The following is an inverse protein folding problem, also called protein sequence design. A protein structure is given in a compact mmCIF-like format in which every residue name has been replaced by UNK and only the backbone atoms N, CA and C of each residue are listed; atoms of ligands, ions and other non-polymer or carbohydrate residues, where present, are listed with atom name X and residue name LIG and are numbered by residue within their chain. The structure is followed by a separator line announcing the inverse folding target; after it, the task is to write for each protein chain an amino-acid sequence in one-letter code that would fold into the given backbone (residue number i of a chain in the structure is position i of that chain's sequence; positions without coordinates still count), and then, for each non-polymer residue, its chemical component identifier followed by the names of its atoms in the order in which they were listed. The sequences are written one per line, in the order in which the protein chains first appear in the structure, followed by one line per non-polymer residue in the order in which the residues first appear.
data_IF_936708400199
#
_entry.id   IF_936708400199
#
_cell.length_a   1.000
_cell.length_b   1.000
_cell.length_c   1.000
_cell.angle_alpha   90.00
_cell.angle_beta   90.00
_cell.angle_gamma   90.00
#
_symmetry.space_group_name_H-M   'P 1'
#
loop_
_entity.id
_entity.type
_entity.pdbx_description
1 polymer ?
#
# COMPACT_ATOMS: atom_id res chain seq x y z
N UNK A 1 44.95 67.67 -22.59
CA UNK A 1 44.78 67.25 -23.94
C UNK A 1 44.44 65.66 -23.90
N UNK A 2 43.19 65.28 -24.03
CA UNK A 2 42.59 63.79 -23.84
C UNK A 2 43.50 62.96 -23.51
N UNK A 3 42.61 61.98 -22.83
CA UNK A 3 42.21 60.56 -23.35
C UNK A 3 42.27 60.13 -21.70
N UNK A 4 41.43 59.08 -21.49
CA UNK A 4 41.18 58.16 -21.26
C UNK A 4 39.82 57.28 -21.09
N UNK A 5 39.93 56.71 -21.71
CA UNK A 5 38.33 55.48 -21.82
C UNK A 5 37.62 54.52 -21.41
N UNK A 6 36.09 54.83 -21.25
CA UNK A 6 35.57 53.35 -20.83
C UNK A 6 35.21 53.30 -18.91
N UNK A 7 33.75 53.13 -18.65
CA UNK A 7 33.18 51.91 -18.04
C UNK A 7 31.85 52.48 -18.15
N UNK A 8 30.96 52.27 -19.03
CA UNK A 8 29.86 51.71 -18.39
C UNK A 8 29.08 50.66 -18.36
N UNK A 9 28.11 50.01 -17.18
CA UNK A 9 27.88 49.04 -17.25
C UNK A 9 26.49 48.91 -17.55
N UNK A 10 26.85 47.68 -18.38
CA UNK A 10 25.64 46.39 -18.42
C UNK A 10 25.26 46.11 -17.46
N UNK A 11 23.85 46.28 -17.06
CA UNK A 11 22.94 45.84 -16.15
C UNK A 11 22.23 44.80 -16.62
N UNK A 12 23.04 43.51 -16.56
CA UNK A 12 21.98 42.14 -16.78
C UNK A 12 21.05 42.20 -15.71
N UNK A 13 19.58 42.24 -16.12
CA UNK A 13 18.77 41.57 -15.53
C UNK A 13 18.54 40.57 -15.08
N UNK A 14 19.41 39.29 -14.30
CA UNK A 14 19.13 38.05 -13.88
C UNK A 14 17.81 37.85 -13.24
N UNK A 15 17.03 37.64 -14.19
CA UNK A 15 15.36 37.36 -13.68
C UNK A 15 15.92 35.53 -12.90
N UNK A 16 15.88 36.09 -11.53
CA UNK A 16 15.24 34.94 -10.88
C UNK A 16 14.29 34.42 -10.75
N UNK A 17 13.72 33.79 -11.63
CA UNK A 17 12.72 32.96 -11.31
C UNK A 17 12.73 31.75 -10.71
N UNK A 18 12.39 32.25 -9.27
CA UNK A 18 12.40 31.46 -8.34
C UNK A 18 11.37 30.64 -8.43
N UNK A 19 11.70 29.20 -7.90
CA UNK A 19 10.96 28.44 -7.44
C UNK A 19 9.26 27.97 -8.07
N UNK A 20 9.59 27.14 -9.09
CA UNK A 20 8.25 26.13 -9.55
C UNK A 20 7.84 25.69 -8.19
N UNK A 21 6.94 25.81 -7.91
CA UNK A 21 6.88 24.98 -6.18
C UNK A 21 7.08 23.56 -6.73
N UNK A 22 7.36 22.65 -6.46
CA UNK A 22 8.19 21.57 -6.21
C UNK A 22 6.43 20.87 -6.03
N UNK A 23 5.82 20.91 -7.78
CA UNK A 23 4.36 20.11 -7.13
C UNK A 23 4.58 18.70 -6.45
N UNK A 24 4.26 18.67 -5.07
CA UNK A 24 4.57 17.82 -4.29
C UNK A 24 4.22 16.72 -4.80
N UNK A 25 5.38 15.81 -5.52
CA UNK A 25 5.26 14.55 -6.13
C UNK A 25 4.20 13.47 -5.17
N UNK A 26 3.30 13.40 -5.96
CA UNK A 26 2.21 12.52 -4.63
C UNK A 26 3.10 10.88 -4.66
N UNK A 27 3.20 10.58 -3.37
CA UNK A 27 4.02 9.09 -3.43
C UNK A 27 2.39 8.55 -3.30
N UNK A 28 3.08 7.28 -4.43
CA UNK A 28 2.42 6.34 -4.58
C UNK A 28 2.74 4.94 -4.15
N UNK A 29 1.86 4.17 -3.15
CA UNK A 29 2.37 2.56 -3.13
C UNK A 29 1.33 1.90 -3.92
N UNK A 30 2.51 0.79 -4.42
CA UNK A 30 1.79 0.10 -6.03
C UNK A 30 2.17 -1.48 -5.23
N UNK A 31 0.97 -2.42 -5.35
CA UNK A 31 1.07 -3.60 -5.02
C UNK A 31 0.90 -4.70 -6.31
N UNK A 32 2.17 -5.35 -6.00
CA UNK A 32 2.41 -6.36 -7.45
C UNK A 32 2.46 -8.17 -7.30
N UNK A 33 1.69 -8.71 -8.35
CA UNK A 33 2.28 -10.22 -8.11
C UNK A 33 4.18 -10.22 -8.44
N UNK A 34 4.42 -11.23 -7.26
CA UNK A 34 5.65 -11.66 -7.95
C UNK A 34 6.08 -12.06 -9.25
N UNK A 35 4.62 -12.84 -9.79
CA UNK A 35 4.62 -13.71 -11.40
C UNK A 35 5.27 -12.19 -12.59
N UNK A 36 4.57 -10.65 -11.77
CA UNK A 36 4.55 -9.90 -12.84
C UNK A 36 6.15 -9.21 -12.89
N UNK A 37 6.65 -9.33 -11.99
CA UNK A 37 8.31 -8.57 -11.93
C UNK A 37 9.11 -9.54 -12.79
N UNK A 38 8.43 -11.18 -13.71
CA UNK A 38 9.55 -11.68 -14.25
C UNK A 38 8.60 -11.41 -15.58
N UNK A 39 7.05 -11.80 -15.76
CA UNK A 39 6.29 -11.77 -16.77
C UNK A 39 6.17 -10.09 -17.46
N UNK A 40 6.62 -9.16 -16.87
CA UNK A 40 5.89 -7.78 -17.69
C UNK A 40 7.33 -7.28 -17.92
N UNK A 41 7.12 -6.45 -19.52
CA UNK A 41 8.50 -6.53 -19.89
C UNK A 41 8.70 -4.62 -19.22
N UNK A 42 10.34 -4.80 -19.48
CA UNK A 42 10.98 -3.42 -19.01
C UNK A 42 10.60 -2.05 -19.53
N UNK A 43 9.87 -1.99 -20.23
CA UNK A 43 8.98 -1.03 -20.75
C UNK A 43 7.89 -0.97 -19.90
N UNK A 44 7.06 -1.59 -19.43
CA UNK A 44 5.90 -1.31 -18.39
C UNK A 44 6.59 -0.86 -17.50
N UNK A 45 7.39 -1.49 -16.60
CA UNK A 45 8.30 -1.19 -15.12
C UNK A 45 8.57 0.67 -15.46
N UNK A 46 9.09 0.83 -16.66
CA UNK A 46 9.99 1.97 -16.52
C UNK A 46 8.49 3.05 -16.64
N UNK A 47 7.41 3.51 -17.06
CA UNK A 47 6.09 3.44 -16.71
C UNK A 47 5.64 3.73 -15.50
N UNK A 48 5.89 2.80 -14.89
CA UNK A 48 5.50 2.33 -13.22
C UNK A 48 6.42 3.10 -12.24
N UNK A 49 8.01 3.12 -12.84
CA UNK A 49 8.84 3.78 -11.88
C UNK A 49 8.87 5.67 -11.78
N UNK A 50 8.57 5.57 -11.39
CA UNK A 50 8.30 7.20 -11.04
C UNK A 50 9.06 7.60 -9.83
N UNK A 51 9.83 8.66 -9.37
CA UNK A 51 9.78 9.00 -8.30
C UNK A 51 8.75 9.07 -7.08
N UNK A 52 9.00 8.97 -5.84
CA UNK A 52 7.83 8.67 -4.95
C UNK A 52 6.97 7.43 -4.78
N UNK A 53 7.28 6.72 -5.80
CA UNK A 53 6.65 5.37 -5.49
C UNK A 53 7.34 4.01 -4.94
N UNK A 54 6.26 3.18 -4.17
CA UNK A 54 7.26 2.52 -3.63
C UNK A 54 6.00 0.92 -4.19
N UNK A 55 7.07 0.18 -4.33
CA UNK A 55 6.32 -1.10 -4.86
C UNK A 55 6.76 -2.57 -3.92
N UNK A 56 5.37 -3.31 -3.38
CA UNK A 56 5.53 -3.87 -2.55
C UNK A 56 4.79 -4.79 -3.37
N UNK A 57 5.63 -6.47 -3.55
CA UNK A 57 5.11 -7.50 -4.20
C UNK A 57 5.47 -8.57 -3.23
N UNK A 58 4.14 -9.89 -3.78
CA UNK A 58 3.85 -11.01 -2.97
C UNK A 58 4.95 -11.80 -2.94
N UNK A 59 4.88 -12.92 -2.65
CA UNK A 59 5.61 -14.38 -2.83
C UNK A 59 6.62 -14.45 -1.61
N UNK A 60 6.95 -13.73 -0.80
CA UNK A 60 7.61 -14.01 0.25
C UNK A 60 6.87 -14.45 1.65
N UNK A 61 7.38 -15.51 2.42
CA UNK A 61 6.39 -16.65 3.41
C UNK A 61 7.19 -16.84 4.45
N UNK A 62 6.40 -16.90 5.82
CA UNK A 62 7.27 -17.23 6.92
C UNK A 62 6.60 -18.56 7.11
N UNK A 63 7.61 -19.54 7.19
CA UNK A 63 7.08 -20.72 7.49
C UNK A 63 7.39 -21.32 9.28
N UNK A 64 7.20 -22.48 9.13
CA UNK A 64 6.59 -23.40 10.87
C UNK A 64 7.60 -22.68 12.23
N UNK A 65 9.09 -22.63 11.72
CA UNK A 65 9.99 -22.09 12.70
C UNK A 65 10.62 -20.53 12.50
N UNK A 66 9.56 -19.76 11.68
CA UNK A 66 10.24 -18.75 11.77
C UNK A 66 10.69 -18.32 10.38
N UNK A 67 11.48 -19.24 9.40
CA UNK A 67 12.50 -18.96 8.45
C UNK A 67 11.76 -18.46 7.61
N UNK A 68 12.17 -17.64 6.74
CA UNK A 68 12.14 -16.48 5.89
C UNK A 68 12.10 -17.40 4.29
N UNK A 69 11.36 -17.20 3.54
CA UNK A 69 11.52 -17.75 2.06
C UNK A 69 11.03 -16.44 0.83
N UNK A 70 11.29 -16.22 -0.02
CA UNK A 70 10.29 -15.66 -0.97
C UNK A 70 11.64 -15.49 -2.49
N UNK A 71 10.61 -14.62 -3.33
CA UNK A 71 11.27 -14.36 -4.65
C UNK A 71 12.38 -12.78 -4.51
N UNK A 72 12.88 -12.52 -5.14
CA UNK A 72 13.92 -11.70 -5.29
C UNK A 72 13.60 -10.68 -6.70
N UNK A 73 13.47 -9.10 -6.56
CA UNK A 73 13.70 -8.64 -7.36
C UNK A 73 14.92 -8.81 -8.69
N UNK A 74 13.77 -9.02 -10.28
CA UNK A 74 14.97 -9.30 -11.06
C UNK A 74 16.13 -8.20 -11.33
N UNK A 75 17.55 -8.26 -11.24
CA UNK A 75 18.14 -7.28 -11.52
C UNK A 75 18.25 -6.05 -12.33
N UNK A 76 17.24 -6.00 -13.52
CA UNK A 76 16.92 -5.28 -14.14
C UNK A 76 16.40 -4.47 -13.70
N UNK A 77 14.86 -4.66 -13.08
CA UNK A 77 14.08 -3.81 -12.07
C UNK A 77 14.94 -3.26 -10.83
N UNK A 78 15.72 -3.82 -10.28
CA UNK A 78 16.33 -3.22 -9.00
C UNK A 78 17.29 -2.14 -9.58
N UNK A 79 18.20 -1.89 -10.79
CA UNK A 79 18.73 -1.16 -11.59
C UNK A 79 17.87 -0.04 -11.74
N UNK A 80 16.77 -0.36 -12.69
CA UNK A 80 15.94 0.92 -13.36
C UNK A 80 14.96 1.31 -12.00
N UNK A 81 14.93 0.77 -11.04
CA UNK A 81 14.12 1.32 -9.85
C UNK A 81 15.28 2.19 -8.96
N UNK A 82 16.36 1.72 -8.98
CA UNK A 82 17.42 2.65 -8.56
C UNK A 82 17.32 3.83 -8.48
N UNK A 83 17.44 3.75 -10.69
CA UNK A 83 17.41 5.48 -10.95
C UNK A 83 16.66 6.23 -10.70
N UNK A 84 15.48 5.33 -10.38
CA UNK A 84 14.29 6.46 -9.80
C UNK A 84 13.66 6.39 -8.16
N UNK A 85 15.10 6.10 -7.67
CA UNK A 85 14.47 6.65 -6.17
C UNK A 85 13.16 5.13 -6.03
N UNK A 86 12.93 4.14 -6.38
CA UNK A 86 12.04 3.04 -5.96
C UNK A 86 11.91 2.43 -4.54
N UNK A 87 11.31 2.72 -3.40
CA UNK A 87 11.35 1.93 -2.34
C UNK A 87 10.95 0.87 -2.70
N UNK A 88 11.73 -0.46 -2.10
CA UNK A 88 11.04 -1.51 -2.42
C UNK A 88 11.04 -2.67 -1.26
N UNK A 89 9.82 -3.10 -1.14
CA UNK A 89 9.13 -3.93 0.20
C UNK A 89 8.58 -5.43 -0.39
N UNK A 90 9.42 -6.44 -0.07
CA UNK A 90 8.71 -7.88 0.28
C UNK A 90 7.50 -7.23 1.01
N UNK A 91 6.22 -7.60 0.31
CA UNK A 91 4.99 -8.73 0.80
C UNK A 91 5.30 -9.80 1.94
N UNK A 92 5.48 -9.81 3.20
CA UNK A 92 5.66 -10.97 4.18
C UNK A 92 4.49 -11.74 4.52
N UNK A 93 4.02 -12.88 4.30
CA UNK A 93 2.68 -13.08 5.38
C UNK A 93 3.16 -15.17 5.82
N UNK A 94 2.27 -15.62 6.80
CA UNK A 94 2.67 -16.74 6.95
C UNK A 94 2.34 -17.52 5.78
N UNK A 95 2.80 -19.00 5.75
CA UNK A 95 2.38 -19.93 4.53
C UNK A 95 1.30 -20.53 5.11
N UNK A 96 0.72 -20.42 6.19
CA UNK A 96 -1.02 -20.56 6.47
C UNK A 96 -1.19 -20.15 7.75
N UNK A 97 -2.12 -20.21 7.97
CA UNK A 97 -2.91 -19.81 9.53
C UNK A 97 -2.59 -20.19 10.24
N UNK A 98 -2.72 -21.54 10.25
CA UNK A 98 -1.77 -22.53 11.86
C UNK A 98 -0.13 -22.26 11.86
N UNK A 99 0.77 -22.13 10.53
CA UNK A 99 1.83 -21.30 11.04
C UNK A 99 1.80 -20.46 11.61
N UNK A 100 0.79 -18.93 11.65
CA UNK A 100 1.07 -17.47 12.04
C UNK A 100 0.83 -17.95 13.37
N UNK A 101 -0.20 -18.90 13.94
CA UNK A 101 -0.57 -19.02 15.41
C UNK A 101 0.11 -19.65 16.30
N UNK A 102 0.87 -20.13 15.62
CA UNK A 102 2.33 -21.06 16.15
C UNK A 102 3.23 -20.33 16.31
N UNK A 103 4.16 -19.64 15.65
CA UNK A 103 4.87 -18.56 15.46
C UNK A 103 4.58 -17.57 16.66
N UNK A 104 3.38 -16.92 16.55
CA UNK A 104 2.88 -15.57 17.40
C UNK A 104 2.95 -15.63 18.74
N UNK A 105 2.27 -17.43 18.65
CA UNK A 105 1.89 -18.05 20.32
C UNK A 105 3.45 -17.90 21.16
N UNK A 106 4.43 -18.41 20.47
CA UNK A 106 5.67 -18.84 20.59
C UNK A 106 6.85 -17.52 21.11
N UNK A 107 7.39 -17.07 22.31
CA UNK A 107 8.27 -16.01 22.53
C UNK A 107 9.44 -16.30 21.57
N UNK A 108 10.31 -18.08 21.66
CA UNK A 108 11.06 -18.46 21.12
C UNK A 108 11.22 -18.15 19.42
N UNK A 109 9.82 -18.34 19.41
CA UNK A 109 9.86 -17.96 17.69
C UNK A 109 9.50 -17.07 17.06
N UNK A 110 8.84 -16.16 18.06
CA UNK A 110 9.35 -14.47 17.89
C UNK A 110 10.38 -14.07 17.59
N UNK A 111 11.50 -14.24 18.77
CA UNK A 111 12.42 -14.16 18.64
C UNK A 111 13.05 -14.04 17.11
N UNK A 112 13.11 -16.08 16.88
CA UNK A 112 13.35 -16.15 15.78
C UNK A 112 13.23 -15.55 14.25
N UNK A 113 11.99 -14.91 14.01
CA UNK A 113 11.35 -14.70 13.39
C UNK A 113 12.21 -13.11 12.93
N UNK A 114 12.56 -12.54 14.29
CA UNK A 114 12.83 -11.02 14.47
C UNK A 114 14.26 -11.25 13.55
N UNK A 115 15.13 -12.40 14.05
CA UNK A 115 16.65 -12.78 13.49
C UNK A 115 16.25 -13.10 11.90
N UNK A 116 15.74 -13.78 11.44
CA UNK A 116 15.57 -14.01 10.55
C UNK A 116 15.05 -13.49 9.48
N UNK A 117 14.38 -12.18 9.71
CA UNK A 117 13.65 -10.95 8.98
C UNK A 117 15.19 -9.90 8.52
N UNK A 118 15.86 -9.77 9.85
CA UNK A 118 17.09 -9.45 9.74
C UNK A 118 17.79 -10.08 8.80
N UNK A 119 18.72 -11.26 8.69
CA UNK A 119 19.03 -11.67 7.63
C UNK A 119 18.67 -11.36 6.58
N UNK A 120 17.07 -11.94 6.14
CA UNK A 120 16.82 -12.04 5.21
C UNK A 120 16.97 -10.44 4.74
N UNK A 121 16.84 -9.28 5.46
CA UNK A 121 16.68 -7.71 4.55
C UNK A 121 18.80 -7.55 4.36
N UNK A 122 19.73 -8.75 5.41
CA UNK A 122 21.01 -7.87 4.82
C UNK A 122 21.10 -8.92 3.53
N UNK A 123 20.39 -10.13 3.12
CA UNK A 123 20.81 -10.77 2.23
C UNK A 123 20.25 -9.65 0.80
N UNK A 124 19.22 -9.09 1.05
CA UNK A 124 18.38 -8.15 -0.42
C UNK A 124 18.40 -6.75 0.60
N UNK A 125 20.17 -6.06 0.70
CA UNK A 125 20.42 -5.05 1.08
C UNK A 125 19.34 -3.60 0.21
N UNK A 126 19.05 -3.59 -0.84
CA UNK A 126 18.21 -2.42 -1.49
C UNK A 126 16.78 -2.65 -1.24
N UNK A 127 16.38 -3.39 -0.65
CA UNK A 127 15.16 -3.22 0.09
C UNK A 127 14.73 -2.00 0.77
N UNK A 128 13.57 -1.17 1.13
CA UNK A 128 13.48 0.34 1.99
C UNK A 128 13.05 -1.02 3.37
N UNK A 129 12.75 -1.91 3.27
CA UNK A 129 12.03 -2.40 5.00
C UNK A 129 11.51 -3.41 4.27
N UNK A 130 10.52 -4.27 5.19
CA UNK A 130 9.88 -4.98 4.69
C UNK A 130 8.28 -4.54 4.79
N UNK A 131 7.05 -5.47 4.03
CA UNK A 131 5.28 -5.03 4.46
C UNK A 131 5.01 -6.20 5.19
N UNK A 132 4.77 -6.17 6.22
CA UNK A 132 3.68 -7.47 6.72
C UNK A 132 2.28 -7.29 6.71
N UNK A 133 1.81 -8.52 5.86
CA UNK A 133 0.34 -8.48 5.58
C UNK A 133 -0.26 -9.52 5.89
N UNK A 134 -0.15 -9.62 7.38
CA UNK A 134 -0.62 -11.01 8.75
C UNK A 134 -2.22 -10.76 8.19
N UNK A 135 -2.66 -11.72 7.72
CA UNK A 135 -4.76 -11.55 7.78
C UNK A 135 -4.93 -13.44 8.07
N UNK A 136 -6.05 -13.23 8.68
CA UNK A 136 -6.80 -15.06 8.64
C UNK A 136 -6.78 -15.05 10.24
N UNK A 137 -5.96 -14.53 10.70
CA UNK A 137 -5.77 -14.98 12.37
C UNK A 137 -7.03 -13.52 13.22
N UNK A 138 -7.35 -14.17 14.67
CA UNK A 138 -8.49 -13.84 15.32
C UNK A 138 -7.90 -12.78 16.25
N UNK A 139 -8.82 -11.99 16.69
CA UNK A 139 -8.47 -11.28 17.56
C UNK A 139 -7.40 -12.02 19.18
N UNK A 140 -7.61 -12.85 19.23
CA UNK A 140 -7.07 -13.25 20.03
C UNK A 140 -5.44 -13.57 20.02
N UNK A 141 -5.22 -13.17 19.00
CA UNK A 141 -3.23 -13.02 18.59
C UNK A 141 -3.06 -11.83 18.57
N UNK A 142 -4.00 -10.37 18.97
CA UNK A 142 -3.46 -9.32 18.51
C UNK A 142 -2.39 -9.14 19.71
N UNK A 143 -2.74 -9.28 20.96
CA UNK A 143 -1.91 -9.02 22.02
C UNK A 143 -0.33 -9.94 21.40
N UNK A 144 -0.25 -10.83 20.75
CA UNK A 144 0.96 -11.80 20.63
C UNK A 144 1.85 -11.21 19.37
N UNK A 145 0.95 -10.42 18.67
CA UNK A 145 1.08 -9.89 17.18
C UNK A 145 1.71 -8.75 17.43
N UNK A 146 1.24 -7.68 18.34
CA UNK A 146 2.07 -6.51 19.19
C UNK A 146 3.25 -6.96 19.90
N UNK A 147 3.67 -8.37 20.47
CA UNK A 147 4.72 -8.27 20.96
C UNK A 147 5.50 -8.64 19.91
N UNK A 148 5.17 -9.38 18.82
CA UNK A 148 6.53 -9.27 17.70
C UNK A 148 6.70 -7.82 17.23
N UNK A 149 6.02 -7.22 17.09
CA UNK A 149 5.77 -5.63 16.32
C UNK A 149 6.74 -5.03 17.14
N UNK A 150 6.68 -4.97 18.87
CA UNK A 150 7.65 -4.38 19.59
C UNK A 150 9.17 -5.10 19.68
N UNK A 151 9.23 -6.41 19.23
CA UNK A 151 10.61 -6.43 18.92
C UNK A 151 11.26 -6.28 17.38
N UNK A 152 10.05 -6.35 16.85
CA UNK A 152 11.09 -5.80 15.33
C UNK A 152 11.02 -4.63 14.63
N UNK A 153 10.05 -3.78 15.27
CA UNK A 153 10.30 -2.48 14.57
C UNK A 153 11.64 -1.57 15.03
N UNK A 154 12.32 -1.85 16.77
CA UNK A 154 13.36 -1.07 16.94
C UNK A 154 14.53 -1.94 16.14
N UNK A 155 14.46 -3.39 15.81
CA UNK A 155 15.38 -3.96 15.45
C UNK A 155 15.69 -3.45 13.72
N UNK A 156 15.02 -3.28 12.66
CA UNK A 156 14.90 -2.44 11.76
C UNK A 156 14.97 -1.19 11.80
N UNK A 157 14.71 -0.79 12.67
CA UNK A 157 15.12 0.64 12.76
C UNK A 157 16.72 1.26 12.94
N UNK A 158 17.28 0.03 13.86
CA UNK A 158 18.44 0.31 13.64
C UNK A 158 19.57 -0.04 12.59
N UNK A 159 18.49 -0.79 11.60
CA UNK A 159 19.47 -1.16 9.80
C UNK A 159 19.12 -0.40 9.07
N UNK A 160 18.45 0.58 9.56
CA UNK A 160 17.54 1.79 8.30
C UNK A 160 16.84 1.11 7.64
N UNK A 161 15.99 0.22 7.96
CA UNK A 161 15.04 -0.42 7.70
C UNK A 161 13.78 -0.21 8.21
N UNK A 162 12.87 0.05 7.25
CA UNK A 162 11.48 0.05 7.91
C UNK A 162 10.27 -1.00 7.69
N UNK A 163 9.87 -0.86 8.86
CA UNK A 163 8.28 -1.94 9.14
C UNK A 163 7.22 -0.93 8.50
N UNK A 164 6.15 -2.02 7.90
CA UNK A 164 5.21 -1.55 7.32
C UNK A 164 4.08 -2.50 7.36
N UNK A 165 3.16 -1.92 8.03
CA UNK A 165 2.07 -2.82 7.85
C UNK A 165 0.48 -2.95 6.89
N UNK A 166 0.06 -3.93 6.59
CA UNK A 166 -1.19 -3.91 5.78
C UNK A 166 -2.14 -4.14 7.24
N UNK A 167 -3.38 -3.30 7.48
CA UNK A 167 -3.91 -2.78 8.48
C UNK A 167 -5.63 -3.18 7.81
N UNK A 168 -6.28 -3.66 8.34
CA UNK A 168 -7.86 -3.86 8.18
C UNK A 168 -8.58 -2.66 8.91
N UNK A 169 -9.89 -2.04 8.65
CA UNK A 169 -9.89 -1.11 8.77
C UNK A 169 -11.03 -1.49 10.33
N UNK A 170 -10.71 -0.78 11.20
CA UNK A 170 -11.21 -1.40 12.54
C UNK A 170 -13.11 -1.08 12.90
N UNK A 171 -13.52 0.40 12.25
CA UNK A 171 -14.83 0.52 12.21
C UNK A 171 -15.52 0.16 10.58
N UNK A 172 -16.71 -0.71 11.20
CA UNK A 172 -17.93 -1.26 10.03
C UNK A 172 -17.09 -1.96 9.41
N UNK A 173 -16.29 -2.82 9.75
CA UNK A 173 -15.78 -3.83 9.30
C UNK A 173 -15.68 -5.34 10.20
N UNK A 174 -16.01 -6.40 9.72
CA UNK A 174 -15.91 -7.54 10.52
C UNK A 174 -15.01 -7.61 11.61
N UNK A 175 -15.36 -7.97 12.72
CA UNK A 175 -14.19 -7.73 13.93
C UNK A 175 -13.46 -8.69 14.24
N UNK A 176 -14.05 -10.12 13.60
CA UNK A 176 -13.55 -11.50 13.78
C UNK A 176 -12.20 -11.43 13.19
N UNK A 177 -12.34 -10.47 11.87
CA UNK A 177 -11.12 -10.16 11.10
C UNK A 177 -10.28 -8.75 11.88
N UNK A 178 -11.17 -7.90 11.38
CA UNK A 178 -10.26 -6.49 12.25
C UNK A 178 -9.57 -6.39 13.50
N UNK A 179 -10.32 -7.51 14.52
CA UNK A 179 -9.86 -7.31 15.74
C UNK A 179 -8.25 -7.84 15.92
N UNK A 180 -7.77 -8.45 15.25
CA UNK A 180 -6.01 -8.93 15.21
C UNK A 180 -5.18 -7.92 15.07
N UNK A 181 -5.95 -6.63 14.16
CA UNK A 181 -4.84 -5.38 14.77
C UNK A 181 -5.35 -4.82 15.92
N UNK A 182 -6.27 -4.55 16.57
CA UNK A 182 -6.86 -3.70 17.52
C UNK A 182 -5.47 -3.00 18.19
N UNK A 183 -3.98 -3.86 18.62
CA UNK A 183 -3.55 -3.53 18.98
C UNK A 183 -2.44 -1.96 18.53
N UNK A 184 -2.64 -2.08 16.64
CA UNK A 184 -2.10 -1.38 15.93
C UNK A 184 -3.21 -0.09 16.11
N UNK A 185 -4.17 0.20 16.34
CA UNK A 185 -5.11 1.25 16.56
C UNK A 185 -5.03 2.07 17.84
N UNK A 186 -4.17 1.44 18.92
CA UNK A 186 -3.65 2.19 20.38
C UNK A 186 -2.24 2.51 20.50
N UNK A 187 -1.43 1.64 19.48
CA UNK A 187 0.04 2.30 19.84
C UNK A 187 0.68 1.71 18.43
N UNK A 188 1.52 3.26 18.37
CA UNK A 188 2.38 3.57 16.95
C UNK A 188 3.51 1.61 16.94
N UNK A 189 3.31 1.06 16.44
CA UNK A 189 3.81 -0.30 16.46
C UNK A 189 4.65 -0.46 14.85
N UNK A 190 4.56 0.43 14.19
CA UNK A 190 5.22 0.18 12.58
C UNK A 190 5.39 1.53 12.21
N UNK A 191 6.68 1.83 11.23
CA UNK A 191 6.80 3.14 10.71
C UNK A 191 5.91 3.76 9.91
N UNK A 192 5.72 3.15 9.03
CA UNK A 192 4.26 3.24 8.12
C UNK A 192 2.99 1.91 8.39
N UNK A 193 1.53 2.69 8.00
CA UNK A 193 0.84 1.84 7.74
C UNK A 193 -0.20 1.95 6.63
N UNK A 194 -0.37 0.86 5.57
CA UNK A 194 -1.22 0.93 4.65
C UNK A 194 -2.77 0.56 5.16
N UNK A 195 -3.84 1.32 5.01
CA UNK A 195 -5.16 1.16 5.93
C UNK A 195 -5.86 0.27 3.99
N UNK A 196 -5.90 -1.35 4.63
CA UNK A 196 -6.63 -1.76 3.51
C UNK A 196 -8.49 -1.23 3.53
N UNK A 197 -8.81 -0.26 3.12
CA UNK A 197 -9.95 0.62 3.20
C UNK A 197 -10.95 -0.01 1.86
N UNK A 198 -10.67 -1.24 1.68
CA UNK A 198 -11.67 -1.90 0.38
C UNK A 198 -11.91 -3.33 1.55
N UNK A 199 -12.95 -4.34 0.52
CA UNK A 199 -13.57 -5.08 0.70
C UNK A 199 -14.81 -4.72 2.05
N UNK A 200 -15.37 -3.59 1.57
CA UNK A 200 -16.51 -3.53 2.79
C UNK A 200 -17.63 -4.57 2.10
N UNK A 201 -17.82 -4.38 0.85
CA UNK A 201 -18.66 -5.69 -0.02
C UNK A 201 -17.38 -6.46 -0.44
N UNK A 202 -17.33 -7.71 -0.81
CA UNK A 202 -16.32 -8.94 -0.95
C UNK A 202 -17.56 -9.83 -1.48
N UNK A 203 -16.71 -11.07 -2.38
CA UNK A 203 -16.85 -12.34 -3.12
C UNK A 203 -17.93 -13.22 -1.21
N UNK A 204 -17.65 -12.50 -0.37
CA UNK A 204 -17.92 -13.50 1.06
C UNK A 204 -19.51 -12.50 1.69
N UNK A 205 -19.85 -11.05 0.65
CA UNK A 205 -20.84 -10.66 1.80
C UNK A 205 -22.09 -10.35 0.25
N UNK A 206 -22.90 -9.81 0.85
CA UNK A 206 -24.29 -9.06 -0.14
C UNK A 206 -23.19 -7.83 -1.33
N UNK A 207 -24.19 -7.93 -2.72
CA UNK A 207 -23.46 -6.91 -3.10
C UNK A 207 -23.42 -5.68 -2.41
N UNK A 208 -22.39 -4.76 -2.95
CA UNK A 208 -22.19 -3.51 -2.74
C UNK A 208 -20.83 -3.06 -3.17
N UNK A 209 -20.69 -1.51 -2.66
CA UNK A 209 -19.44 -0.59 -3.32
C UNK A 209 -18.18 -1.66 -2.35
N UNK A 210 -17.02 -2.33 -2.82
CA UNK A 210 -15.88 -2.74 -2.89
C UNK A 210 -15.33 -1.45 -1.25
N UNK A 211 -15.31 -0.53 -1.66
CA UNK A 211 -15.05 0.44 -0.74
C UNK A 211 -16.42 1.77 -0.77
N UNK A 212 -16.33 2.84 0.31
CA UNK A 212 -16.73 4.26 0.66
C UNK A 212 -15.74 5.24 0.98
N UNK A 213 -16.10 6.11 0.19
CA UNK A 213 -15.24 6.98 0.61
C UNK A 213 -15.66 7.72 2.14
N UNK A 214 -16.30 7.66 2.83
CA UNK A 214 -17.08 8.05 3.64
C UNK A 214 -16.30 7.00 5.33
N UNK A 215 -16.61 5.67 4.42
CA UNK A 215 -16.01 4.69 5.74
C UNK A 215 -14.69 4.71 5.57
N UNK A 216 -14.16 5.01 4.72
CA UNK A 216 -12.84 5.23 4.72
C UNK A 216 -12.20 6.24 4.87
N UNK A 217 -12.68 7.14 5.17
CA UNK A 217 -12.00 8.26 5.70
C UNK A 217 -12.36 8.11 7.27
N UNK A 218 -13.50 7.76 7.81
CA UNK A 218 -13.37 7.25 9.37
C UNK A 218 -12.40 6.42 9.87
N UNK A 219 -12.04 5.75 9.12
CA UNK A 219 -11.30 4.45 9.46
C UNK A 219 -9.60 5.50 9.16
N UNK A 220 -8.73 6.32 8.76
CA UNK A 220 -8.25 6.88 8.59
C UNK A 220 -8.07 7.95 9.73
N UNK A 221 -9.17 8.73 9.85
CA UNK A 221 -9.79 9.10 11.30
C UNK A 221 -8.98 8.46 12.63
N UNK A 222 -9.50 7.41 12.37
CA UNK A 222 -9.55 6.31 13.73
C UNK A 222 -7.53 5.87 13.77
N UNK A 223 -7.06 6.27 12.57
CA UNK A 223 -5.41 5.74 12.59
C UNK A 223 -4.86 6.97 12.89
N UNK A 224 -4.97 7.96 12.80
CA UNK A 224 -4.90 9.45 13.23
C UNK A 224 -4.71 9.26 14.80
N UNK A 225 -5.26 9.07 15.40
CA UNK A 225 -5.35 9.10 16.79
C UNK A 225 -4.09 8.55 17.54
N UNK A 226 -3.49 7.53 16.60
CA UNK A 226 -2.43 6.55 17.03
C UNK A 226 -1.10 7.13 15.75
N UNK A 227 -1.25 7.32 14.96
CA UNK A 227 -0.28 7.59 13.83
C UNK A 227 -0.43 8.77 13.69
N UNK A 228 1.16 9.34 13.14
CA UNK A 228 0.88 11.07 12.33
C UNK A 228 0.15 10.49 10.76
N UNK A 229 -0.11 11.49 10.18
CA UNK A 229 -0.79 11.45 8.70
C UNK A 229 0.30 10.61 7.63
N UNK A 230 1.72 11.48 7.74
CA UNK A 230 2.93 11.09 6.93
C UNK A 230 3.55 9.69 7.28
N UNK A 231 2.60 8.64 7.94
CA UNK A 231 2.93 7.16 8.33
C UNK A 231 1.74 6.27 8.13
N UNK A 232 0.43 7.29 7.34
CA UNK A 232 -0.44 6.26 6.78
C UNK A 232 -0.49 6.43 5.27
N UNK A 233 -0.63 5.78 4.67
CA UNK A 233 -1.18 5.30 3.33
C UNK A 233 -2.68 5.05 3.21
N UNK A 234 -3.58 5.62 1.85
CA UNK A 234 -4.89 5.02 1.99
C UNK A 234 -5.15 4.13 0.86
N UNK A 235 -5.30 3.08 1.83
CA UNK A 235 -5.57 2.30 0.32
C UNK A 235 -6.33 2.00 -0.52
N UNK A 236 -6.49 2.48 -1.82
CA UNK A 236 -7.87 1.70 -3.10
C UNK A 236 -7.39 0.85 -3.17
N UNK A 237 -8.75 -0.02 -3.72
CA UNK A 237 -8.58 -1.38 -4.69
C UNK A 237 -8.93 -0.49 -6.13
N UNK A 238 -7.69 -1.37 -7.24
CA UNK A 238 -8.14 -1.14 -8.39
C UNK A 238 -9.26 -2.02 -8.87
N UNK A 239 -9.98 -2.78 -7.81
CA UNK A 239 -11.08 -3.70 -8.38
C UNK A 239 -12.42 -3.30 -7.74
N UNK A 240 -13.19 -4.03 -8.49
CA UNK A 240 -14.51 -3.82 -8.01
C UNK A 240 -15.48 -5.54 -8.82
N UNK A 241 -16.44 -5.47 -8.17
CA UNK A 241 -17.21 -6.80 -7.90
C UNK A 241 -18.77 -6.61 -8.96
N UNK A 242 -19.08 -7.64 -9.47
CA UNK A 242 -20.43 -7.28 -10.24
C UNK A 242 -20.96 -8.57 -9.96
N UNK A 243 -21.80 -8.76 -9.21
CA UNK A 243 -23.27 -9.52 -8.58
C UNK A 243 -24.47 -9.81 -9.73
N UNK A 244 -24.35 -10.77 -10.37
CA UNK A 244 -25.18 -11.11 -11.39
C UNK A 244 -26.59 -11.47 -10.69
N UNK A 245 -27.65 -11.30 -11.06
CA UNK A 245 -28.72 -12.05 -10.27
C UNK A 245 -29.33 -13.74 -10.45
N UNK A 246 -28.51 -14.48 -10.79
CA UNK A 246 -28.21 -15.88 -11.04
C UNK A 246 -27.42 -16.52 -11.41
N UNK A 247 -26.20 -15.86 -10.34
CA UNK A 247 -24.66 -16.17 -10.33
C UNK A 247 -24.58 -16.71 -8.26
N UNK A 248 -23.73 -17.82 -8.34
CA UNK A 248 -23.20 -18.03 -7.50
C UNK A 248 -22.22 -17.28 -6.57
N UNK A 249 -21.71 -16.51 -7.21
CA UNK A 249 -20.40 -15.69 -6.77
C UNK A 249 -20.31 -14.67 -8.60
N UNK A 250 -19.72 -13.55 -7.54
CA UNK A 250 -19.62 -11.99 -8.40
C UNK A 250 -18.35 -12.16 -9.50
N UNK A 251 -18.72 -11.78 -10.57
CA UNK A 251 -17.48 -11.83 -11.37
C UNK A 251 -16.54 -10.47 -10.61
N UNK A 252 -14.93 -10.43 -11.17
CA UNK A 252 -14.48 -9.72 -10.97
C UNK A 252 -14.62 -8.64 -11.88
N UNK A 253 -14.76 -7.40 -11.34
CA UNK A 253 -14.56 -6.25 -12.29
C UNK A 253 -13.09 -5.50 -12.21
N UNK A 254 -12.17 -4.81 -12.61
CA UNK A 254 -10.93 -4.11 -12.92
C UNK A 254 -10.90 -2.95 -13.88
N UNK A 255 -9.92 -2.14 -13.55
CA UNK A 255 -10.15 -0.82 -14.47
C UNK A 255 -9.40 -0.87 -15.75
N UNK A 256 -8.32 -1.57 -15.49
CA UNK A 256 -7.65 -2.72 -17.09
C UNK A 256 -8.93 -2.75 -17.82
N UNK A 257 -10.07 -3.58 -17.37
CA UNK A 257 -10.55 -4.59 -18.34
C UNK A 257 -11.65 -3.95 -18.34
N UNK A 258 -12.72 -3.82 -17.62
CA UNK A 258 -13.90 -3.48 -17.71
C UNK A 258 -14.40 -1.75 -17.08
N UNK A 259 -13.16 -1.17 -17.63
CA UNK A 259 -14.25 0.65 -17.22
C UNK A 259 -14.90 1.04 -18.19
N UNK A 260 -14.89 0.68 -18.96
CA UNK A 260 -16.17 0.96 -20.34
C UNK A 260 -17.22 0.22 -20.05
N UNK A 261 -17.39 -1.31 -19.73
CA UNK A 261 -18.90 -1.32 -18.76
C UNK A 261 -19.30 -1.06 -18.17
N UNK A 262 -18.23 -0.45 -17.01
CA UNK A 262 -19.13 0.22 -15.83
C UNK A 262 -19.07 1.65 -16.51
N UNK A 263 -18.62 2.11 -16.92
CA UNK A 263 -19.12 3.77 -17.74
C UNK A 263 -20.49 3.18 -18.17
N UNK A 264 -20.31 2.66 -18.77
CA UNK A 264 -21.68 2.53 -19.99
C UNK A 264 -23.14 1.95 -18.62
N UNK A 265 -22.77 0.81 -17.56
CA UNK A 265 -24.18 0.65 -17.08
C UNK A 265 -23.69 1.16 -15.54
N UNK A 266 -23.10 2.03 -15.06
CA UNK A 266 -23.02 2.52 -13.47
C UNK A 266 -23.83 4.25 -13.44
N UNK A 267 -23.68 4.45 -12.56
CA UNK A 267 -23.71 5.65 -12.63
C UNK A 267 -22.72 6.43 -11.52
N UNK A 268 -21.87 7.67 -11.74
CA UNK A 268 -20.54 7.87 -10.48
C UNK A 268 -21.20 8.47 -9.97
N UNK A 269 -20.66 8.10 -8.41
CA UNK A 269 -20.77 8.70 -6.97
C UNK A 269 -19.71 8.51 -6.29
N UNK A 270 -19.54 10.28 -5.77
CA UNK A 270 -17.92 9.78 -5.21
C UNK A 270 -16.72 8.80 -5.83
N UNK A 271 -16.50 9.19 -6.83
CA UNK A 271 -15.71 8.67 -7.56
C UNK A 271 -15.54 7.07 -7.60
N UNK A 272 -16.96 6.37 -7.49
CA UNK A 272 -17.29 5.26 -7.20
C UNK A 272 -18.43 4.99 -8.60
N UNK A 273 -18.02 4.50 -9.57
CA UNK A 273 -19.33 3.89 -10.69
C UNK A 273 -20.14 2.66 -9.91
N UNK A 274 -21.48 3.14 -9.54
CA UNK A 274 -22.00 2.03 -8.94
C UNK A 274 -23.58 1.28 -10.07
N UNK A 275 -22.87 0.48 -10.35
CA UNK A 275 -23.80 -0.42 -11.53
C UNK A 275 -25.18 -0.99 -10.46
N UNK A 276 -26.41 -0.70 -10.60
CA UNK A 276 -27.75 -1.30 -10.19
C UNK A 276 -28.62 -1.96 -11.74
N UNK A 277 -28.78 -2.64 -12.11
CA UNK A 277 -29.88 -3.12 -12.87
C UNK A 277 -30.73 -4.42 -13.08
N UNK A 278 -31.60 -4.77 -13.82
CA UNK A 278 -32.58 -5.86 -13.79
C UNK A 278 -31.26 -7.39 -13.66
N UNK A 279 -30.27 -7.19 -14.52
CA UNK A 279 -29.26 -8.04 -14.90
C UNK A 279 -27.95 -8.85 -13.61
N UNK A 280 -27.96 -7.45 -12.42
CA UNK A 280 -27.54 -7.42 -11.08
C UNK A 280 -26.75 -5.97 -11.07
N UNK A 281 -25.80 -6.30 -9.48
CA UNK A 281 -25.66 -5.33 -8.82
C UNK A 281 -24.18 -5.10 -8.94
N UNK A 282 -23.07 -4.21 -8.87
CA UNK A 282 -21.83 -4.23 -8.67
C UNK A 282 -21.28 -2.44 -8.76
N UNK A 283 -20.12 -2.40 -8.19
CA UNK A 283 -19.13 -1.16 -7.92
C UNK A 283 -17.83 -1.20 -8.79
N UNK A 284 -17.35 0.06 -9.80
CA UNK A 284 -15.71 -0.28 -9.67
C UNK A 284 -15.88 1.60 -9.80
N UNK A 285 -14.33 2.04 -8.59
CA UNK A 285 -13.85 2.85 -8.51
C UNK A 285 -13.15 3.45 -9.45
N UNK A 286 -13.55 4.28 -10.65
CA UNK A 286 -12.64 5.00 -12.15
C UNK A 286 -11.88 6.41 -11.61
N UNK A 287 -12.71 7.26 -10.96
CA UNK A 287 -11.73 8.72 -10.22
C UNK A 287 -11.87 8.36 -9.33
N UNK A 288 -10.47 9.05 -8.95
CA UNK A 288 -9.41 8.85 -7.69
C UNK A 288 -9.93 10.29 -7.10
N UNK A 289 -10.24 11.88 -7.53
CA UNK A 289 -9.70 13.09 -7.56
C UNK A 289 -10.04 13.42 -6.24
N UNK A 290 -11.26 12.74 -5.41
CA UNK A 290 -11.91 12.59 -4.40
C UNK A 290 -10.87 12.70 -3.48
N UNK A 291 -10.20 11.01 -3.80
CA UNK A 291 -9.58 10.42 -2.96
C UNK A 291 -7.96 10.97 -2.33
N UNK A 292 -7.61 11.68 -3.73
CA UNK A 292 -5.74 12.52 -3.84
C UNK A 292 -6.73 13.52 -2.92
N UNK A 293 -7.62 14.35 -3.26
CA UNK A 293 -7.95 15.68 -2.86
C UNK A 293 -8.01 15.68 -1.32
N UNK A 294 -8.55 14.61 -0.59
CA UNK A 294 -8.87 14.06 0.84
C UNK A 294 -7.24 13.71 1.16
N UNK A 295 -6.47 13.25 0.51
CA UNK A 295 -5.10 12.34 1.14
C UNK A 295 -4.37 13.52 1.21
N UNK A 296 -3.93 14.47 -0.06
CA UNK A 296 -3.64 15.66 0.63
C UNK A 296 -3.59 16.73 1.65
N UNK A 297 -4.83 16.95 1.75
CA UNK A 297 -5.47 17.79 2.71
C UNK A 297 -5.18 17.70 3.84
N UNK A 298 -4.70 15.97 3.83
CA UNK A 298 -4.61 15.90 5.45
C UNK A 298 -3.36 15.51 5.70
N UNK A 299 -2.31 15.52 4.59
CA UNK A 299 -0.86 15.40 4.52
C UNK A 299 -0.77 13.49 4.59
N UNK A 300 -1.49 12.98 4.27
CA UNK A 300 -1.42 11.53 4.07
C UNK A 300 0.21 11.39 3.63
N UNK A 301 0.59 10.19 4.01
CA UNK A 301 1.64 9.64 2.75
C UNK A 301 1.44 9.46 1.67
N UNK A 302 0.32 8.99 1.32
CA UNK A 302 -0.18 8.65 -0.47
C UNK A 302 -0.95 7.70 -0.21
N UNK A 303 -1.34 7.62 -1.69
CA UNK A 303 -2.22 6.41 -1.84
C UNK A 303 -1.61 5.01 -2.35
N UNK A 304 -2.53 4.01 -2.02
CA UNK A 304 -1.72 2.84 -1.89
C UNK A 304 -2.78 2.20 -2.77
N UNK A 305 -2.32 1.07 -3.75
CA UNK A 305 -3.23 0.63 -5.25
C UNK A 305 -3.36 -0.79 -4.79
N UNK A 306 -3.99 -1.46 -4.81
CA UNK A 306 -4.38 -3.19 -4.63
C UNK A 306 -5.28 -3.14 -6.04
N UNK A 307 -4.91 -3.74 -7.37
CA UNK A 307 -3.56 -3.96 -7.56
C UNK A 307 -3.09 -3.59 -8.35
N UNK A 308 -1.64 -3.40 -8.70
CA UNK A 308 -1.19 -3.39 -10.45
C UNK A 308 -1.72 -4.67 -11.26
N UNK A 309 -2.61 -4.44 -12.57
CA UNK A 309 -2.53 -5.40 -13.38
C UNK A 309 -4.49 -5.37 -13.25
N UNK A 310 -4.81 -4.71 -12.28
CA UNK A 310 -6.01 -4.61 -11.81
C UNK A 310 -6.48 -3.35 -12.91
#
# INVERSE_FOLDING_TARGET
MKIFSRLRSIFTYIICISLCPLSAQENVWKYTISQDLSSKPLAYWEKVFKPGTSICFTGTYIGANGEVSGVSVPSALQTIGNKNEIRWFPLITFRSESVGKKVLASPQLRKALVRNLEFYLENHSFYSGIHLDFEGLGPEYSSHYKELLLELQPALRKKSKLLTLAVFPAEGFDPKLSGFHSAIYKKNLADEIVLMAYDLHSTKTAPGPVTEISWAKRNIEYLLKTYKSEQIWFGIPLYGYYWKKDAKRPKLLTQSSDENFVIQNGKEKDGIYLIHTDKGEGSLILDLKLWEEYAKNIKLKGLAFWRLGF
#
